data_IF_942668054301
#
_entry.id   IF_942668054301
#
_cell.length_a   1.000
_cell.length_b   1.000
_cell.length_c   1.000
_cell.angle_alpha   90.00
_cell.angle_beta   90.00
_cell.angle_gamma   90.00
#
_symmetry.space_group_name_H-M   'P 1'
#
loop_
_entity.id
_entity.type
_entity.pdbx_description
1 polymer ?
#
# COMPACT_ATOMS: atom_id res chain seq x y z
N UNK A 1 15.58 11.10 23.74
CA UNK A 1 15.79 11.77 22.91
C UNK A 1 15.59 11.54 21.64
N UNK A 2 15.39 12.75 20.89
CA UNK A 2 14.79 13.20 19.48
C UNK A 2 15.80 12.01 18.30
N UNK A 3 17.12 12.26 18.58
CA UNK A 3 17.82 11.22 18.01
C UNK A 3 17.57 9.64 18.29
N UNK A 4 17.23 8.82 19.06
CA UNK A 4 16.85 7.75 19.66
C UNK A 4 15.61 7.33 19.01
N UNK A 5 14.68 8.09 18.83
CA UNK A 5 13.38 7.96 18.00
C UNK A 5 13.55 7.93 16.69
N UNK A 6 14.56 8.58 15.94
CA UNK A 6 14.51 8.60 14.69
C UNK A 6 15.48 7.67 14.45
N UNK A 7 16.62 6.96 14.90
CA UNK A 7 17.23 5.32 14.40
C UNK A 7 16.20 4.42 14.77
N UNK A 8 15.44 4.70 16.16
CA UNK A 8 14.22 3.46 16.27
C UNK A 8 13.47 3.26 14.93
N UNK A 9 13.00 4.74 14.02
CA UNK A 9 12.52 4.47 12.72
C UNK A 9 13.17 4.13 12.22
N UNK A 10 14.43 4.73 11.90
CA UNK A 10 14.88 4.19 10.47
C UNK A 10 15.17 2.52 10.93
N UNK A 11 15.50 2.01 11.92
CA UNK A 11 16.05 0.64 11.98
C UNK A 11 14.72 -0.32 11.77
N UNK A 12 13.43 0.18 12.31
CA UNK A 12 12.42 -0.37 12.25
C UNK A 12 11.81 -0.68 10.31
N UNK A 13 12.05 0.87 9.87
CA UNK A 13 11.55 1.31 8.29
C UNK A 13 12.61 -0.29 7.59
N UNK A 14 13.55 -0.24 7.76
CA UNK A 14 14.68 -1.32 7.64
C UNK A 14 13.99 -2.61 7.51
N UNK A 15 13.88 -3.12 8.75
CA UNK A 15 13.65 -4.14 9.37
C UNK A 15 12.00 -4.27 8.31
N UNK A 16 11.15 -3.70 8.51
CA UNK A 16 10.11 -3.55 8.10
C UNK A 16 9.96 -4.14 6.26
N UNK A 17 11.05 -3.11 5.13
CA UNK A 17 11.14 -3.35 3.89
C UNK A 17 11.90 -4.90 4.04
N UNK A 18 12.81 -5.12 4.74
CA UNK A 18 13.36 -6.57 4.25
C UNK A 18 12.15 -7.75 4.89
N UNK A 19 11.32 -7.21 5.89
CA UNK A 19 10.36 -8.48 5.92
C UNK A 19 9.07 -8.84 4.99
N UNK A 20 8.57 -7.27 4.13
CA UNK A 20 7.87 -7.16 3.59
C UNK A 20 7.72 -7.97 2.34
N UNK A 21 9.07 -7.26 1.46
CA UNK A 21 9.90 -7.86 0.56
C UNK A 21 10.03 -9.32 0.51
N UNK A 22 10.53 -9.57 1.45
CA UNK A 22 11.15 -10.92 1.61
C UNK A 22 9.89 -12.17 1.80
N UNK A 23 8.75 -11.73 2.49
CA UNK A 23 7.47 -13.12 2.96
C UNK A 23 7.29 -12.79 1.16
N UNK A 24 7.27 -11.68 0.80
CA UNK A 24 5.98 -11.87 -0.58
C UNK A 24 7.07 -12.45 -1.61
N UNK A 25 8.49 -12.05 -1.51
CA UNK A 25 9.42 -12.99 -2.79
C UNK A 25 9.40 -14.77 -2.24
N UNK A 26 9.25 -14.91 -0.92
CA UNK A 26 9.62 -16.13 -0.43
C UNK A 26 7.75 -16.99 -0.81
N UNK A 27 6.64 -16.20 -0.58
CA UNK A 27 5.54 -16.76 -1.16
C UNK A 27 5.11 -17.18 -2.39
N UNK A 28 6.04 -16.16 -3.52
CA UNK A 28 6.13 -16.19 -4.76
C UNK A 28 7.35 -17.40 -5.15
N UNK A 29 8.01 -17.43 -4.67
CA UNK A 29 8.98 -18.61 -4.70
C UNK A 29 8.61 -20.29 -4.44
N UNK A 30 7.77 -20.52 -3.39
CA UNK A 30 6.75 -21.70 -2.71
C UNK A 30 5.95 -22.03 -3.98
N UNK A 31 4.40 -21.06 -4.17
CA UNK A 31 3.66 -20.98 -5.20
C UNK A 31 3.85 -20.75 -6.74
N UNK A 32 4.97 -20.56 -6.72
CA UNK A 32 4.93 -20.50 -8.22
C UNK A 32 4.96 -18.71 -9.04
N UNK A 33 5.41 -18.42 -10.07
CA UNK A 33 5.56 -16.80 -10.29
C UNK A 33 4.13 -16.76 -11.31
N UNK A 34 3.44 -17.78 -11.70
CA UNK A 34 1.76 -17.59 -12.10
C UNK A 34 0.87 -16.82 -11.05
N UNK A 35 1.31 -17.26 -9.82
CA UNK A 35 0.42 -16.84 -8.67
C UNK A 35 1.03 -15.73 -7.92
N UNK A 36 1.79 -14.87 -8.42
CA UNK A 36 2.43 -13.62 -7.58
C UNK A 36 1.13 -12.18 -6.94
N UNK A 37 0.25 -12.48 -8.29
CA UNK A 37 -1.13 -11.48 -7.48
C UNK A 37 -1.94 -12.42 -6.45
N UNK A 38 -1.94 -13.53 -6.67
CA UNK A 38 -2.13 -13.88 -5.01
C UNK A 38 -1.61 -13.74 -3.88
N UNK A 39 -0.07 -14.20 -4.35
CA UNK A 39 0.57 -13.85 -2.70
C UNK A 39 0.48 -12.04 -2.34
N UNK A 40 0.62 -11.24 -3.41
CA UNK A 40 0.49 -10.00 -2.98
C UNK A 40 -0.60 -9.89 -2.44
N UNK A 41 -1.73 -10.25 -2.94
CA UNK A 41 -2.61 -10.05 -2.10
C UNK A 41 -3.56 -10.42 -0.76
N UNK A 42 -2.89 -11.59 -0.35
CA UNK A 42 -2.98 -12.47 1.04
C UNK A 42 -2.01 -11.76 1.92
N UNK A 43 -0.80 -11.27 1.02
CA UNK A 43 0.18 -10.57 1.82
C UNK A 43 -0.37 -9.17 2.58
N UNK A 44 -0.91 -8.72 2.00
CA UNK A 44 -1.73 -7.45 2.38
C UNK A 44 -2.92 -7.62 3.22
N UNK A 45 -3.86 -8.39 2.67
CA UNK A 45 -4.24 -8.81 3.54
C UNK A 45 -4.07 -9.17 5.47
N UNK A 46 -2.76 -10.08 5.38
CA UNK A 46 -2.21 -10.57 6.95
C UNK A 46 -1.45 -9.09 6.94
N UNK A 47 -0.66 -8.48 6.51
CA UNK A 47 -0.45 -7.05 6.77
C UNK A 47 -1.90 -5.82 7.23
N UNK A 48 -2.61 -5.60 6.62
CA UNK A 48 -3.79 -4.71 6.92
C UNK A 48 -4.49 -5.52 8.45
N UNK A 49 -5.11 -6.95 8.18
CA UNK A 49 -5.56 -7.31 9.33
C UNK A 49 -4.59 -7.18 10.97
N UNK A 50 -3.37 -7.43 10.71
CA UNK A 50 -2.62 -7.23 11.47
C UNK A 50 -2.52 -5.92 11.93
N UNK A 51 -2.73 -4.89 11.57
CA UNK A 51 -2.96 -3.32 11.76
C UNK A 51 -4.24 -3.39 12.20
N UNK A 52 -5.21 -3.77 11.64
CA UNK A 52 -6.85 -3.72 12.69
C UNK A 52 -6.97 -4.42 13.93
N UNK A 53 -5.93 -5.72 13.98
CA UNK A 53 -5.73 -6.03 14.81
C UNK A 53 -4.69 -5.00 16.38
N UNK A 54 -3.90 -4.88 16.06
CA UNK A 54 -2.78 -4.68 16.37
C UNK A 54 -3.01 -3.25 16.78
N UNK A 55 -3.78 -2.44 16.52
CA UNK A 55 -3.92 -0.94 17.18
C UNK A 55 -5.07 -1.02 18.35
N UNK A 56 -6.07 -2.02 18.38
CA UNK A 56 -6.91 -1.93 19.79
C UNK A 56 -6.05 -3.12 21.12
N UNK A 57 -5.07 -3.82 20.52
CA UNK A 57 -4.48 -4.46 21.31
C UNK A 57 -2.95 -3.50 22.10
N UNK A 58 -2.33 -2.84 20.79
CA UNK A 58 -1.60 -2.12 21.26
C UNK A 58 -1.82 -0.63 22.35
N UNK A 59 -3.42 -0.33 22.52
CA UNK A 59 -3.67 0.22 23.61
C UNK A 59 -3.95 -0.45 24.64
N UNK A 60 -4.10 -1.87 24.93
CA UNK A 60 -4.41 -2.17 25.83
C UNK A 60 -3.34 -3.05 26.26
N UNK A 61 -2.07 -3.78 25.50
CA UNK A 61 -0.94 -3.51 26.54
C UNK A 61 -0.45 -2.30 26.79
N UNK A 62 -0.45 -1.09 26.48
CA UNK A 62 0.01 0.17 26.85
C UNK A 62 -0.88 0.44 28.23
N UNK A 63 -2.45 0.64 28.24
CA UNK A 63 -2.79 0.74 29.39
C UNK A 63 -2.83 -0.67 31.00
N UNK A 64 -2.07 -1.74 30.52
CA UNK A 64 -1.11 -2.60 31.38
C UNK A 64 0.35 -2.30 32.10
N UNK A 65 0.63 -2.21 30.99
CA UNK A 65 2.26 -1.89 31.06
C UNK A 65 3.28 -0.93 30.78
N UNK A 66 2.59 0.29 30.32
CA UNK A 66 2.50 1.49 29.75
C UNK A 66 3.77 1.01 28.39
N UNK A 67 4.29 2.26 28.36
CA UNK A 67 5.51 1.71 27.26
C UNK A 67 6.63 0.78 26.87
N UNK A 68 6.85 0.20 28.31
CA UNK A 68 7.56 -0.81 28.65
C UNK A 68 7.04 -2.26 28.08
N UNK A 69 5.37 -2.47 28.70
CA UNK A 69 4.70 -3.61 28.04
C UNK A 69 4.24 -3.51 26.99
N UNK A 70 4.13 -2.46 25.90
CA UNK A 70 3.80 -2.70 24.44
C UNK A 70 5.03 -2.79 23.57
N UNK A 71 6.86 -2.35 24.51
CA UNK A 71 7.90 -2.74 23.64
C UNK A 71 8.19 -3.97 24.04
N UNK A 72 7.59 -5.02 25.21
CA UNK A 72 8.17 -6.25 25.43
C UNK A 72 7.05 -7.22 24.72
N UNK A 73 5.69 -6.70 24.48
CA UNK A 73 4.74 -7.49 23.65
C UNK A 73 5.34 -7.40 21.90
N UNK A 74 5.76 -6.14 21.46
CA UNK A 74 6.15 -6.40 20.37
C UNK A 74 7.19 -6.75 19.79
N UNK A 75 7.92 -6.88 20.63
CA UNK A 75 9.82 -7.83 20.92
C UNK A 75 9.37 -9.49 20.87
N UNK A 76 8.12 -9.80 21.79
CA UNK A 76 7.55 -11.14 21.78
C UNK A 76 7.05 -11.68 20.71
N UNK A 77 6.00 -10.66 20.15
CA UNK A 77 5.57 -11.15 19.00
C UNK A 77 6.64 -11.15 17.50
N UNK A 78 7.70 -10.37 17.80
CA UNK A 78 8.59 -9.96 16.47
C UNK A 78 9.68 -11.86 16.74
N UNK A 79 9.90 -12.11 17.81
CA UNK A 79 10.51 -13.36 18.39
C UNK A 79 10.03 -14.52 18.03
N UNK A 80 8.80 -14.76 18.40
CA UNK A 80 8.00 -15.67 17.82
C UNK A 80 7.54 -15.74 16.03
N UNK A 81 7.38 -14.13 15.36
CA UNK A 81 7.85 -14.64 13.83
C UNK A 81 8.85 -15.27 13.35
N UNK A 82 10.53 -14.60 14.56
CA UNK A 82 11.00 -15.27 13.77
C UNK A 82 11.76 -17.04 13.92
N UNK A 83 10.85 -17.18 15.24
CA UNK A 83 11.07 -18.76 15.47
C UNK A 83 10.11 -19.39 14.46
N UNK A 84 8.86 -18.95 14.22
CA UNK A 84 8.34 -19.63 13.44
C UNK A 84 8.63 -19.83 11.74
N UNK A 85 9.48 -18.65 11.48
CA UNK A 85 10.45 -18.57 10.29
C UNK A 85 11.34 -19.35 9.80
N UNK A 86 12.08 -19.67 11.27
CA UNK A 86 13.72 -20.08 11.08
C UNK A 86 13.70 -21.96 10.50
N UNK A 87 12.07 -22.38 10.82
CA UNK A 87 12.51 -24.05 10.48
C UNK A 87 11.68 -23.88 8.75
N UNK A 88 11.10 -22.97 8.37
CA UNK A 88 10.85 -23.23 6.80
C UNK A 88 11.79 -23.33 5.86
N UNK A 89 11.36 -23.87 4.68
CA UNK A 89 12.51 -24.00 3.54
C UNK A 89 13.15 -23.01 3.07
N UNK A 90 14.61 -22.52 2.95
CA UNK A 90 14.69 -21.77 1.79
C UNK A 90 14.36 -21.50 0.34
N UNK A 91 13.47 -21.08 -0.53
CA UNK A 91 13.45 -20.65 -1.59
C UNK A 91 14.86 -20.43 -2.76
N UNK A 92 15.00 -21.20 -3.49
CA UNK A 92 16.15 -20.61 -4.81
C UNK A 92 16.15 -19.63 -5.27
N UNK A 93 16.78 -18.70 -5.12
CA UNK A 93 17.00 -17.75 -6.02
C UNK A 93 17.04 -18.33 -7.81
N UNK A 94 16.64 -17.21 -8.27
CA UNK A 94 16.62 -17.06 -9.95
C UNK A 94 17.96 -17.18 -10.15
N UNK A 95 18.74 -18.11 -10.97
CA UNK A 95 19.86 -18.01 -11.23
C UNK A 95 19.60 -17.01 -12.83
N UNK A 96 20.42 -16.00 -12.53
CA UNK A 96 20.48 -14.88 -14.12
C UNK A 96 21.35 -13.50 -13.98
N UNK A 97 21.94 -13.19 -14.81
CA UNK A 97 22.47 -11.80 -14.49
C UNK A 97 21.78 -10.72 -14.25
N UNK A 98 21.66 -10.14 -13.32
CA UNK A 98 20.83 -9.35 -12.90
C UNK A 98 20.66 -8.04 -13.65
N UNK A 99 19.91 -6.85 -14.06
CA UNK A 99 19.56 -5.81 -14.83
C UNK A 99 20.22 -4.58 -13.54
N UNK A 100 21.05 -3.84 -14.11
CA UNK A 100 21.36 -3.07 -13.37
C UNK A 100 20.37 -2.00 -12.90
N UNK A 101 20.28 -1.59 -11.53
CA UNK A 101 19.09 -0.52 -10.95
C UNK A 101 18.40 0.31 -12.29
N UNK A 102 18.78 1.13 -12.52
CA UNK A 102 18.58 2.25 -13.95
C UNK A 102 17.82 1.09 -14.76
N UNK A 103 17.70 0.35 -15.36
CA UNK A 103 17.11 -0.48 -15.77
C UNK A 103 16.09 -1.22 -15.41
N UNK A 104 15.68 -1.50 -14.07
CA UNK A 104 14.50 -1.99 -13.43
C UNK A 104 14.01 -0.97 -13.34
N UNK A 105 14.54 0.31 -12.67
CA UNK A 105 13.81 1.38 -12.23
C UNK A 105 13.05 2.17 -13.78
N UNK A 106 13.43 2.10 -14.87
CA UNK A 106 12.82 2.61 -16.20
C UNK A 106 11.48 1.86 -16.53
N UNK A 107 11.51 0.57 -16.30
CA UNK A 107 10.42 -0.13 -16.52
C UNK A 107 9.13 -0.38 -15.37
N UNK A 108 10.15 0.21 -14.23
CA UNK A 108 9.06 0.09 -13.15
C UNK A 108 8.18 1.05 -12.78
N UNK A 109 8.83 2.06 -12.94
CA UNK A 109 8.63 3.64 -12.54
C UNK A 109 7.10 4.42 -12.65
N UNK A 110 6.00 4.27 -13.89
CA UNK A 110 5.43 4.62 -14.14
C UNK A 110 3.95 3.95 -13.59
N UNK A 111 4.57 2.50 -13.03
CA UNK A 111 3.33 1.37 -12.39
C UNK A 111 3.48 1.85 -10.68
N UNK A 112 4.91 2.30 -10.38
CA UNK A 112 5.11 2.83 -9.11
C UNK A 112 4.74 4.35 -8.98
N UNK A 113 4.67 5.08 -10.06
CA UNK A 113 4.29 6.69 -9.90
C UNK A 113 2.65 6.65 -9.62
N UNK A 114 1.92 5.95 -10.63
CA UNK A 114 0.63 5.67 -10.10
C UNK A 114 0.09 5.20 -8.94
N UNK A 115 1.01 4.04 -8.22
CA UNK A 115 0.82 3.79 -6.97
C UNK A 115 0.75 4.91 -5.88
N UNK A 116 2.05 5.43 -6.44
CA UNK A 116 2.27 7.03 -5.11
C UNK A 116 1.34 8.15 -5.38
N UNK A 117 0.69 8.04 -6.28
CA UNK A 117 -0.15 8.99 -6.53
C UNK A 117 -1.67 8.42 -5.74
N UNK A 118 -2.00 7.30 -5.86
CA UNK A 118 -3.05 6.56 -5.63
C UNK A 118 -3.18 6.88 -3.55
N UNK A 119 -1.80 6.01 -3.48
CA UNK A 119 -1.43 6.54 -1.84
C UNK A 119 -2.10 7.15 -0.98
N UNK A 120 -1.38 8.82 -1.90
CA UNK A 120 -1.79 9.98 -1.28
C UNK A 120 -3.30 9.62 -0.26
N UNK A 121 -4.25 8.87 -1.21
CA UNK A 121 -5.49 9.19 -0.84
C UNK A 121 -5.73 8.32 0.00
N UNK A 122 -4.90 7.26 0.48
CA UNK A 122 -5.04 6.36 1.55
C UNK A 122 -4.25 7.24 2.80
N UNK A 123 -3.21 7.63 1.98
CA UNK A 123 -2.31 8.74 3.53
C UNK A 123 -2.83 9.94 3.96
N UNK A 124 -4.38 10.96 3.25
CA UNK A 124 -4.93 11.61 3.95
C UNK A 124 -6.02 11.09 4.96
N UNK A 125 -6.53 9.56 4.85
CA UNK A 125 -7.84 9.33 5.29
C UNK A 125 -6.99 8.73 7.03
N UNK A 126 -6.21 8.20 6.68
CA UNK A 126 -5.27 7.70 7.81
C UNK A 126 -4.57 8.71 9.12
N UNK A 127 -4.40 9.35 7.94
CA UNK A 127 -3.69 10.61 8.82
C UNK A 127 -5.34 12.01 9.27
N UNK A 128 -5.40 12.19 8.63
CA UNK A 128 -6.19 13.47 8.59
C UNK A 128 -7.76 13.49 8.78
N UNK A 129 -8.41 11.96 9.27
CA UNK A 129 -9.65 11.76 9.07
C UNK A 129 -10.53 12.30 10.38
N UNK A 130 -9.33 12.09 11.96
CA UNK A 130 -9.43 12.41 13.10
C UNK A 130 -9.72 13.71 13.19
N UNK A 131 -8.79 14.76 12.41
CA UNK A 131 -8.92 15.92 12.85
C UNK A 131 -10.42 16.50 11.60
N UNK A 132 -10.60 15.96 10.83
CA UNK A 132 -11.49 16.56 10.02
C UNK A 132 -12.74 16.23 10.74
N UNK A 133 -13.36 15.10 11.54
CA UNK A 133 -14.09 15.06 12.81
C UNK A 133 -14.01 16.00 13.61
N UNK A 134 -13.00 16.04 14.01
CA UNK A 134 -13.14 17.41 15.02
C UNK A 134 -13.22 18.67 14.77
N UNK A 135 -12.77 18.37 13.29
CA UNK A 135 -12.81 20.18 12.66
C UNK A 135 -14.62 20.18 12.40
N UNK A 136 -15.20 19.23 12.11
CA UNK A 136 -16.71 19.49 12.25
C UNK A 136 -17.52 19.34 13.19
N UNK A 137 -17.06 18.83 14.62
CA UNK A 137 -17.33 18.93 15.63
C UNK A 137 -18.59 17.62 16.04
N UNK A 138 -17.83 16.30 15.01
CA UNK A 138 -18.40 15.06 15.03
C UNK A 138 -17.66 14.32 15.56
N UNK A 139 -18.89 13.40 16.33
CA UNK A 139 -18.59 11.82 16.72
C UNK A 139 -18.10 10.59 16.01
N UNK A 140 -17.27 9.78 15.98
CA UNK A 140 -16.98 8.80 15.43
C UNK A 140 -15.97 8.38 14.28
N UNK A 141 -14.78 9.19 14.79
CA UNK A 141 -13.79 9.01 13.71
C UNK A 141 -12.99 7.83 13.49
N UNK A 142 -12.99 6.89 15.07
CA UNK A 142 -12.49 5.70 14.62
C UNK A 142 -12.84 4.77 14.13
N UNK A 143 -14.52 5.04 14.15
CA UNK A 143 -15.63 4.03 13.49
C UNK A 143 -15.31 4.03 12.20
N UNK A 144 -14.64 5.12 11.60
CA UNK A 144 -14.34 5.64 9.76
C UNK A 144 -13.60 5.08 9.73
N UNK A 145 -11.94 5.04 10.08
CA UNK A 145 -10.85 4.30 10.18
C UNK A 145 -11.57 2.51 10.25
N UNK A 146 -12.18 2.23 10.89
CA UNK A 146 -12.47 1.02 10.90
C UNK A 146 -13.32 0.21 9.73
N UNK A 147 -13.90 1.23 9.33
CA UNK A 147 -14.78 1.54 8.00
C UNK A 147 -13.84 1.40 6.44
N UNK A 148 -12.85 1.88 6.97
CA UNK A 148 -11.49 1.85 5.86
C UNK A 148 -10.93 0.60 5.52
N UNK A 149 -10.93 0.27 6.87
CA UNK A 149 -10.08 -0.89 7.41
C UNK A 149 -10.75 -2.64 6.81
N UNK A 150 -11.82 -2.39 6.99
CA UNK A 150 -13.15 -3.54 6.96
C UNK A 150 -13.50 -3.31 5.11
N UNK A 151 -13.95 -2.61 4.58
CA UNK A 151 -13.92 -2.48 3.12
C UNK A 151 -12.31 -2.59 2.32
N UNK A 152 -11.60 -2.71 3.02
CA UNK A 152 -10.14 -2.84 2.66
C UNK A 152 -10.21 -4.33 2.33
N UNK A 153 -10.05 -4.66 3.53
CA UNK A 153 -10.42 -6.39 3.45
C UNK A 153 -11.23 -7.04 2.82
N UNK A 154 -12.48 -6.61 2.84
CA UNK A 154 -13.76 -6.87 2.78
C UNK A 154 -13.30 -7.10 1.01
N UNK A 155 -12.85 -5.96 0.03
CA UNK A 155 -12.79 -6.37 -0.97
C UNK A 155 -11.73 -7.40 -1.66
N UNK A 156 -10.71 -7.36 -0.49
CA UNK A 156 -9.97 -8.51 -1.40
C UNK A 156 -10.57 -9.75 -0.90
N UNK A 157 -11.36 -10.20 0.04
CA UNK A 157 -11.87 -11.59 0.10
C UNK A 157 -13.00 -11.54 -0.73
N UNK A 158 -13.66 -11.01 -1.64
CA UNK A 158 -14.65 -10.78 -2.22
C UNK A 158 -14.01 -10.85 -3.86
N UNK A 159 -13.30 -10.27 -4.03
CA UNK A 159 -12.55 -10.09 -5.27
C UNK A 159 -11.10 -11.02 -5.37
N UNK A 160 -10.73 -12.16 -5.22
CA UNK A 160 -9.33 -12.99 -4.95
C UNK A 160 -8.84 -13.05 -6.35
N UNK A 161 -9.88 -12.90 -7.50
CA UNK A 161 -9.61 -13.57 -9.02
C UNK A 161 -9.71 -12.40 -9.48
N UNK A 162 -10.13 -11.27 -9.17
CA UNK A 162 -10.42 -10.39 -9.97
C UNK A 162 -8.76 -9.33 -10.81
N UNK A 163 -8.11 -9.41 -10.52
CA UNK A 163 -6.66 -9.09 -11.17
C UNK A 163 -6.67 -10.06 -12.49
N UNK A 164 -6.47 -11.67 -12.00
CA UNK A 164 -6.07 -12.56 -12.97
C UNK A 164 -7.25 -12.54 -13.84
N UNK A 165 -8.49 -12.43 -14.03
CA UNK A 165 -10.05 -12.16 -15.33
C UNK A 165 -9.85 -10.72 -15.41
N UNK A 166 -9.62 -9.95 -14.95
CA UNK A 166 -9.62 -8.64 -15.81
C UNK A 166 -8.00 -7.87 -15.92
N UNK A 167 -7.18 -8.11 -15.90
CA UNK A 167 -5.92 -7.69 -15.94
C UNK A 167 -5.71 -6.27 -14.80
N UNK A 168 -4.10 -7.12 -14.65
CA UNK A 168 -3.88 -5.54 -13.09
C UNK A 168 -4.05 -4.40 -13.75
N UNK A 169 -4.04 -3.67 -14.91
CA UNK A 169 -4.33 -2.14 -15.16
C UNK A 169 -5.65 -1.82 -15.24
N UNK A 170 -6.82 -2.99 -15.75
CA UNK A 170 -8.34 -2.47 -15.82
C UNK A 170 -8.75 -2.22 -13.92
N UNK A 171 -8.11 -3.63 -13.29
CA UNK A 171 -8.43 -3.30 -12.11
C UNK A 171 -8.12 -2.07 -11.31
N UNK A 172 -6.70 -1.87 -11.67
CA UNK A 172 -6.32 -0.50 -10.86
C UNK A 172 -7.15 0.98 -11.37
N UNK A 173 -7.84 0.84 -12.62
CA UNK A 173 -8.40 1.85 -12.89
C UNK A 173 -9.41 2.02 -12.53
N UNK A 174 -10.67 0.90 -12.38
CA UNK A 174 -11.73 0.51 -11.39
C UNK A 174 -11.57 1.03 -10.24
N UNK A 175 -10.31 0.75 -9.21
CA UNK A 175 -10.05 0.78 -7.95
C UNK A 175 -9.74 2.51 -8.11
N UNK A 176 -8.95 3.01 -8.46
CA UNK A 176 -9.24 4.57 -8.71
C UNK A 176 -10.07 5.38 -8.91
N UNK A 177 -11.30 4.77 -9.56
CA UNK A 177 -12.34 5.72 -9.71
C UNK A 177 -13.29 5.39 -8.40
N UNK A 178 -13.05 4.59 -7.86
CA UNK A 178 -13.86 3.97 -7.21
C UNK A 178 -13.32 5.09 -5.49
N UNK A 179 -11.99 4.96 -5.73
CA UNK A 179 -11.33 5.79 -4.79
C UNK A 179 -11.56 7.13 -4.63
N UNK A 180 -11.80 7.98 -6.08
CA UNK A 180 -11.72 9.51 -6.34
C UNK A 180 -12.93 9.58 -5.46
N UNK A 181 -14.28 8.71 -5.92
CA UNK A 181 -15.94 9.25 -5.78
C UNK A 181 -15.90 8.96 -4.02
N UNK A 182 -14.88 8.00 -3.21
CA UNK A 182 -14.57 7.92 -1.76
C UNK A 182 -14.13 9.45 -1.40
N UNK A 183 -12.96 9.73 -1.93
CA UNK A 183 -12.22 10.81 -1.50
C UNK A 183 -13.09 12.34 -2.23
N UNK A 184 -13.86 12.45 -2.81
CA UNK A 184 -14.93 13.50 -3.43
C UNK A 184 -16.02 13.61 -2.37
N UNK A 185 -16.32 12.37 -1.33
CA UNK A 185 -17.66 12.38 -0.68
C UNK A 185 -17.05 12.65 0.61
N UNK A 186 -15.96 12.26 0.73
CA UNK A 186 -15.03 12.80 2.41
C UNK A 186 -15.28 14.31 2.14
N UNK A 187 -14.52 14.89 0.97
CA UNK A 187 -14.02 16.16 1.12
C UNK A 187 -15.30 17.38 0.67
N UNK A 188 -16.32 16.75 0.35
CA UNK A 188 -17.53 17.12 -0.14
C UNK A 188 -18.67 16.89 1.46
N UNK A 189 -18.29 16.28 2.45
CA UNK A 189 -19.53 16.34 3.68
C UNK A 189 -19.66 16.78 4.04
N UNK A 190 -21.12 17.16 4.04
CA UNK A 190 -22.12 17.81 4.66
C UNK A 190 -22.66 17.52 6.12
N UNK A 191 -22.69 15.73 6.20
CA UNK A 191 -22.96 15.42 7.48
C UNK A 191 -22.12 13.97 7.70
N UNK A 192 -21.73 13.30 9.16
CA UNK A 192 -20.87 12.16 9.10
C UNK A 192 -21.14 10.65 8.37
N UNK A 193 -22.51 10.66 8.72
CA UNK A 193 -22.70 9.27 7.27
C UNK A 193 -22.50 9.37 5.80
N UNK A 194 -21.80 10.44 5.36
CA UNK A 194 -21.24 10.80 4.34
C UNK A 194 -19.93 10.96 4.15
N UNK A 195 -19.46 11.21 4.94
CA UNK A 195 -18.16 11.04 5.61
C UNK A 195 -17.64 9.39 5.48
N UNK A 196 -17.89 8.60 6.39
CA UNK A 196 -17.76 7.43 6.45
C UNK A 196 -18.46 6.55 5.46
N UNK A 197 -18.99 6.62 4.10
CA UNK A 197 -19.76 6.39 3.28
C UNK A 197 -18.19 6.44 2.34
N UNK A 198 -17.81 8.07 2.30
CA UNK A 198 -16.56 8.33 1.30
C UNK A 198 -15.42 7.18 2.18
N UNK A 199 -15.30 7.18 2.95
CA UNK A 199 -13.85 6.51 3.76
C UNK A 199 -14.28 5.31 3.24
N UNK A 200 -15.02 4.20 3.43
CA UNK A 200 -15.26 2.92 3.03
C UNK A 200 -15.04 2.79 1.64
N UNK A 201 -15.75 3.44 0.49
CA UNK A 201 -15.39 3.72 -0.46
C UNK A 201 -13.86 3.83 -0.98
N UNK A 202 -13.01 4.69 -0.51
CA UNK A 202 -11.89 4.88 -0.54
C UNK A 202 -11.00 3.74 -0.22
N UNK A 203 -11.03 2.84 0.94
CA UNK A 203 -11.14 1.50 1.69
C UNK A 203 -11.07 0.89 -0.03
N UNK A 204 -12.12 0.63 -0.20
CA UNK A 204 -12.30 -0.65 -1.36
C UNK A 204 -11.86 -0.28 -2.65
N UNK A 205 -11.76 1.14 -2.64
CA UNK A 205 -10.75 1.62 -3.85
C UNK A 205 -9.45 1.29 -3.89
N UNK A 206 -9.04 1.45 -3.06
CA UNK A 206 -7.52 1.39 -2.76
C UNK A 206 -6.95 0.00 -2.43
N UNK A 207 -7.80 -0.63 -2.17
CA UNK A 207 -7.63 -2.16 -1.56
C UNK A 207 -6.66 -2.63 -2.55
N UNK A 208 -7.30 -2.87 -3.97
CA UNK A 208 -6.91 -3.68 -5.01
C UNK A 208 -5.45 -3.11 -5.76
N UNK A 209 -5.25 -2.33 -5.63
CA UNK A 209 -4.35 -0.91 -6.36
C UNK A 209 -2.70 -1.39 -6.16
N UNK A 210 -2.46 -1.58 -4.74
CA UNK A 210 -1.13 -2.64 -4.71
C UNK A 210 -0.94 -3.86 -5.63
N UNK A 211 -1.68 -4.79 -5.28
CA UNK A 211 -1.68 -5.94 -6.36
C UNK A 211 -1.62 -6.27 -7.67
N UNK A 212 -2.42 -5.00 -7.98
CA UNK A 212 -2.89 -5.00 -9.28
C UNK A 212 -1.78 -4.04 -10.21
N UNK A 213 -1.49 -3.28 -9.70
CA UNK A 213 -0.35 -2.34 -10.37
C UNK A 213 1.12 -3.45 -10.00
N UNK A 214 1.21 -4.06 -9.00
CA UNK A 214 2.46 -4.67 -8.74
C UNK A 214 2.58 -5.85 -9.53
N UNK A 215 1.38 -6.21 -10.00
CA UNK A 215 1.66 -7.51 -11.01
C UNK A 215 2.15 -7.32 -12.20
N UNK A 216 1.76 -6.12 -12.60
CA UNK A 216 2.11 -5.30 -13.66
C UNK A 216 3.75 -5.26 -13.81
N UNK A 217 3.97 -4.12 -12.80
CA UNK A 217 5.76 -4.03 -12.70
C UNK A 217 6.15 -4.94 -12.62
N UNK A 218 5.64 -6.20 -11.57
CA UNK A 218 6.91 -7.28 -11.74
C UNK A 218 7.30 -8.55 -12.75
N UNK A 219 6.01 -8.24 -13.91
CA UNK A 219 5.86 -8.68 -15.00
C UNK A 219 6.81 -7.53 -15.89
N UNK A 220 6.93 -6.56 -16.13
CA UNK A 220 7.83 -5.98 -16.80
C UNK A 220 9.23 -6.19 -16.54
N UNK A 221 10.10 -7.10 -15.81
CA UNK A 221 11.38 -7.48 -16.10
C UNK A 221 11.32 -8.83 -15.83
N UNK A 222 12.63 -9.46 -16.64
CA UNK A 222 13.17 -11.01 -16.12
C UNK A 222 12.70 -11.32 -14.74
N UNK A 223 12.26 -13.01 -14.62
CA UNK A 223 11.96 -13.41 -12.95
C UNK A 223 12.97 -13.34 -12.48
N UNK A 224 14.67 -13.07 -12.60
CA UNK A 224 15.84 -12.57 -11.97
C UNK A 224 15.72 -11.48 -11.17
N UNK A 225 14.62 -10.80 -11.63
CA UNK A 225 14.74 -9.11 -11.61
C UNK A 225 13.57 -9.01 -10.41
N UNK A 226 13.13 -9.40 -10.65
CA UNK A 226 11.20 -9.54 -9.92
C UNK A 226 11.75 -8.79 -8.25
N UNK A 227 12.33 -9.21 -7.25
CA UNK A 227 12.46 -8.45 -6.27
C UNK A 227 12.73 -7.52 -6.51
N UNK A 228 13.86 -7.47 -7.32
CA UNK A 228 14.46 -6.06 -7.52
C UNK A 228 13.14 -4.75 -7.79
N UNK A 229 12.35 -5.33 -8.42
CA UNK A 229 11.03 -4.71 -9.58
C UNK A 229 10.08 -4.54 -7.97
N UNK A 230 9.77 -5.78 -7.33
CA UNK A 230 8.69 -5.15 -6.30
C UNK A 230 9.75 -4.21 -5.09
N UNK A 231 11.04 -4.36 -5.14
CA UNK A 231 11.27 -3.09 -3.55
C UNK A 231 11.10 -1.86 -4.68
N UNK A 232 11.82 -1.70 -5.45
CA UNK A 232 11.59 -0.50 -6.36
C UNK A 232 9.98 0.24 -6.17
N UNK A 233 8.93 -0.61 -6.55
CA UNK A 233 7.78 -0.42 -6.51
C UNK A 233 6.99 0.06 -5.35
N UNK A 234 7.69 -0.64 -4.44
CA UNK A 234 7.00 -0.23 -2.86
C UNK A 234 7.57 0.79 -2.17
N UNK A 235 9.03 1.22 -3.00
CA UNK A 235 9.37 2.69 -2.59
C UNK A 235 8.69 3.51 -2.73
N UNK A 236 8.10 3.69 -3.93
CA UNK A 236 6.91 4.57 -4.49
C UNK A 236 5.90 4.75 -3.48
N UNK A 237 5.40 4.19 -3.07
CA UNK A 237 4.26 4.26 -2.18
C UNK A 237 4.50 4.39 -0.50
N UNK A 238 6.17 4.51 -0.11
CA UNK A 238 6.62 4.65 1.01
C UNK A 238 6.79 6.44 0.93
N UNK A 239 7.38 6.16 0.18
CA UNK A 239 7.52 7.97 -0.24
C UNK A 239 6.95 8.69 -0.33
N UNK A 240 5.39 8.17 -1.01
CA UNK A 240 4.09 8.98 -0.97
C UNK A 240 3.55 8.73 0.37
N UNK A 241 3.79 8.27 1.49
CA UNK A 241 2.63 8.38 2.28
C UNK A 241 3.94 9.11 2.96
N UNK A 242 5.40 8.80 3.47
CA UNK A 242 6.19 9.67 3.98
C UNK A 242 5.84 11.64 3.58
N UNK A 243 5.34 11.71 2.50
CA UNK A 243 5.57 12.92 1.83
C UNK A 243 4.23 13.53 2.09
N UNK A 244 3.13 12.69 1.86
CA UNK A 244 1.33 12.90 2.57
C UNK A 244 0.95 13.50 3.52
N UNK A 245 1.92 13.38 4.25
CA UNK A 245 1.36 14.05 6.12
C UNK A 245 1.92 15.17 5.72
N UNK A 246 3.28 15.53 5.69
CA UNK A 246 3.39 17.13 5.62
C UNK A 246 3.06 17.95 4.58
N UNK A 247 2.87 17.27 3.19
CA UNK A 247 2.42 18.66 2.23
C UNK A 247 0.69 18.76 2.55
N UNK A 248 -0.29 17.22 2.80
CA UNK A 248 -1.79 17.70 3.28
C UNK A 248 -1.37 18.59 4.79
N UNK A 249 -0.97 18.66 5.57
CA UNK A 249 -0.89 19.47 6.73
C UNK A 249 -0.59 20.88 6.09
N UNK A 250 0.41 21.23 5.14
CA UNK A 250 0.64 22.78 4.55
C UNK A 250 -0.61 23.18 4.11
N UNK A 251 -1.53 22.49 2.85
CA UNK A 251 -2.98 22.21 2.28
C UNK A 251 -3.56 22.36 3.63
N UNK A 252 -3.58 21.80 4.56
CA UNK A 252 -4.25 22.39 5.54
C UNK A 252 -4.20 24.06 6.33
N UNK A 253 -3.62 24.12 6.39
CA UNK A 253 -3.40 25.54 6.92
C UNK A 253 -3.68 26.50 6.23
N UNK A 254 -3.62 26.38 5.16
CA UNK A 254 -4.27 27.77 4.02
C UNK A 254 -5.53 27.39 3.38
N UNK A 255 -5.46 25.89 3.31
CA UNK A 255 -7.50 26.14 2.70
C UNK A 255 -8.03 25.12 3.09
N UNK A 256 -7.92 24.86 4.83
CA UNK A 256 -9.06 23.97 5.75
C UNK A 256 -8.63 22.30 5.38
N UNK A 257 -8.78 21.46 5.96
CA UNK A 257 -9.22 20.25 6.37
C UNK A 257 -9.87 19.69 4.65
N UNK A 258 -11.02 19.54 4.79
CA UNK A 258 -11.24 19.54 3.06
C UNK A 258 -10.92 19.58 2.09
N UNK A 259 -9.63 20.19 2.12
CA UNK A 259 -9.37 20.74 0.52
C UNK A 259 -8.76 19.13 0.51
N UNK A 260 -7.29 19.02 1.64
CA UNK A 260 -6.90 18.02 1.31
C UNK A 260 -7.65 16.56 1.08
N UNK A 261 -8.46 16.42 0.81
CA UNK A 261 -9.01 15.03 0.76
C UNK A 261 -9.66 14.99 -1.19
N UNK A 262 -10.06 16.74 -1.43
CA UNK A 262 -10.23 17.05 -2.63
C UNK A 262 -9.12 17.15 -3.72
N UNK A 263 -7.72 17.55 -2.76
CA UNK A 263 -6.28 17.54 -3.42
C UNK A 263 -6.34 15.98 -3.42
N UNK A 264 -6.15 14.88 -2.79
CA UNK A 264 -6.02 13.59 -3.02
C UNK A 264 -6.82 13.26 -4.08
N UNK A 265 -7.93 13.14 -4.00
CA UNK A 265 -8.79 13.13 -5.37
C UNK A 265 -8.33 13.16 -6.84
N UNK A 266 -7.55 14.54 -6.79
CA UNK A 266 -6.96 15.08 -7.83
C UNK A 266 -5.57 14.06 -8.23
N UNK A 267 -4.97 14.02 -7.67
CA UNK A 267 -3.67 12.55 -7.33
C UNK A 267 -4.12 11.35 -7.78
N UNK A 268 -4.96 10.91 -7.09
CA UNK A 268 -5.96 9.89 -7.91
C UNK A 268 -6.81 9.85 -9.60
N UNK A 269 -7.04 10.97 -9.57
CA UNK A 269 -7.60 11.42 -11.04
C UNK A 269 -6.20 11.09 -11.80
N UNK A 270 -5.02 11.63 -11.64
CA UNK A 270 -3.92 11.45 -12.40
C UNK A 270 -3.58 10.64 -12.41
N UNK A 271 -3.15 9.62 -11.32
CA UNK A 271 -2.50 8.16 -11.29
C UNK A 271 -3.64 7.29 -12.34
N UNK A 272 -4.98 7.70 -11.99
CA UNK A 272 -6.15 6.89 -13.46
C UNK A 272 -6.01 7.32 -14.51
N UNK A 273 -5.82 8.53 -15.30
CA UNK A 273 -4.76 9.12 -16.48
C UNK A 273 -3.51 8.18 -16.70
N UNK A 274 -2.69 8.47 -15.89
CA UNK A 274 -1.42 7.48 -16.05
C UNK A 274 -1.96 5.87 -16.93
N UNK A 275 -2.73 5.20 -15.68
CA UNK A 275 -2.64 3.97 -16.18
C UNK A 275 -3.20 4.19 -17.35
N UNK A 276 -4.55 4.54 -17.97
CA UNK A 276 -5.13 5.08 -18.61
C UNK A 276 -3.95 4.59 -20.24
N UNK A 277 -3.12 5.65 -20.33
CA UNK A 277 -1.73 5.78 -21.34
C UNK A 277 -1.22 4.63 -21.11
N UNK A 278 -0.65 4.29 -20.48
CA UNK A 278 0.01 2.91 -20.19
C UNK A 278 -0.85 1.62 -20.88
N UNK A 279 -1.98 1.49 -20.74
CA UNK A 279 -3.08 0.54 -20.94
C UNK A 279 -3.10 0.71 -22.87
N UNK A 280 -2.92 1.93 -23.05
CA UNK A 280 -2.88 2.50 -24.65
C UNK A 280 -1.38 2.33 -24.88
N UNK A 281 -0.56 2.28 -24.57
CA UNK A 281 0.42 1.75 -24.92
C UNK A 281 0.82 0.08 -26.04
N UNK A 282 1.19 -0.05 -27.32
CA UNK A 282 1.43 -0.99 -27.76
C UNK A 282 2.53 -1.83 -27.18
N UNK A 283 2.46 -3.44 -26.89
CA UNK A 283 3.39 -4.06 -26.56
C UNK A 283 4.53 -4.61 -26.58
N UNK A 284 5.27 -3.55 -27.91
CA UNK A 284 6.26 -3.23 -28.67
C UNK A 284 7.17 -2.49 -28.14
N UNK A 285 6.73 -1.97 -27.24
CA UNK A 285 7.91 -1.34 -26.32
C UNK A 285 8.90 -2.21 -25.31
N UNK A 286 8.76 -3.75 -24.97
CA UNK A 286 9.87 -4.05 -24.64
C UNK A 286 11.09 -4.49 -25.63
N UNK A 287 12.36 -3.84 -25.34
CA UNK A 287 13.21 -4.88 -25.92
C UNK A 287 13.90 -5.94 -26.14
N UNK A 288 13.67 -6.66 -27.14
CA UNK A 288 13.43 -8.30 -27.22
C UNK A 288 14.59 -8.10 -27.01
N UNK A 289 14.95 -9.57 -25.82
CA UNK A 289 15.98 -10.34 -25.54
C UNK A 289 16.69 -10.45 -26.61
N UNK A 290 17.77 -9.60 -26.93
CA UNK A 290 18.63 -10.21 -28.00
C UNK A 290 18.90 -11.80 -28.25
N UNK A 291 18.30 -12.23 -28.95
CA UNK A 291 18.68 -13.49 -29.17
C UNK A 291 20.04 -13.79 -30.00
N UNK A 292 20.95 -13.54 -29.48
CA UNK A 292 22.55 -13.43 -30.04
C UNK A 292 23.11 -15.09 -29.49
N UNK A 293 22.99 -15.86 -30.22
CA UNK A 293 23.75 -17.35 -30.57
C UNK A 293 24.70 -17.48 -29.53
#
# INVERSE_FOLDING_TARGET
SLLLLGLGRVILGIGQSFAGTGSTLWGVGVVGSLHIGRVISWNGIVTYGAMAMGAPLGVLCYAWGGLQGLALTVMGVALLAILLALPRPSVKANKGKPLPFRAVLGRVWLYGMALALASAGFGVIATFITLFYDAKGWDGAAFALTLFSVAFVGTRLLFPNGINRLGGLNVAMICFGVEIIGLLLVGTAAMPWMAKIGVLLTGMGFSLVFPALGVVAVKAVPPQNQGAALATYTVFMDMSLGVTGPLAGLVMTWAGVPVIYLAAAGLVAMALLLTWRLKKRPPSALPEAASSS
#
